data_IF_456535069554
#
_entry.id   IF_456535069554
#
_cell.length_a   1.000
_cell.length_b   1.000
_cell.length_c   1.000
_cell.angle_alpha   90.00
_cell.angle_beta   90.00
_cell.angle_gamma   90.00
#
_symmetry.space_group_name_H-M   'P 1'
#
loop_
_entity.id
_entity.type
_entity.pdbx_description
1 polymer ?
#
# COMPACT_ATOMS: atom_id res chain seq x y z
N UNK A 1 5.38 36.68 41.39
CA UNK A 1 5.51 34.38 41.17
C UNK A 1 4.07 34.57 40.00
N UNK A 2 3.26 35.04 40.78
CA UNK A 2 1.81 34.40 39.83
C UNK A 2 2.24 35.10 38.12
N UNK A 3 2.30 35.87 37.84
CA UNK A 3 2.46 36.36 36.63
C UNK A 3 4.06 35.13 35.48
N UNK A 4 4.36 34.66 36.35
CA UNK A 4 5.82 33.59 35.99
C UNK A 4 5.32 32.48 35.68
N UNK A 5 4.34 32.16 36.72
CA UNK A 5 3.36 30.72 36.39
C UNK A 5 2.55 30.58 35.13
N UNK A 6 1.83 31.97 34.67
CA UNK A 6 1.09 31.89 33.61
C UNK A 6 1.46 32.11 32.32
N UNK A 7 2.63 33.17 32.20
CA UNK A 7 3.64 32.79 31.15
C UNK A 7 3.98 31.02 30.96
N UNK A 8 4.45 30.40 31.76
CA UNK A 8 5.09 28.99 31.61
C UNK A 8 3.71 27.90 31.27
N UNK A 9 2.38 29.14 32.18
CA UNK A 9 1.20 27.61 31.42
C UNK A 9 1.09 27.70 29.97
N UNK A 10 1.10 29.06 29.55
CA UNK A 10 0.78 29.48 28.45
C UNK A 10 1.61 29.26 27.39
N UNK A 11 3.26 28.79 27.49
CA UNK A 11 4.02 28.52 26.68
C UNK A 11 3.76 27.07 26.54
N UNK A 12 3.75 26.05 27.75
CA UNK A 12 3.19 24.75 27.74
C UNK A 12 1.40 24.54 26.65
N UNK A 13 0.97 25.48 26.75
CA UNK A 13 -0.08 25.33 25.74
C UNK A 13 -0.08 24.79 24.42
N UNK A 14 0.81 26.16 23.83
CA UNK A 14 0.89 26.51 22.83
C UNK A 14 2.11 25.30 21.99
N UNK A 15 3.01 24.89 23.10
CA UNK A 15 3.83 23.45 22.36
C UNK A 15 2.63 22.31 22.62
N UNK A 16 1.64 22.38 23.01
CA UNK A 16 0.80 21.23 22.70
C UNK A 16 -0.32 21.01 21.74
N UNK A 17 -0.52 22.38 21.19
CA UNK A 17 -1.75 22.66 20.07
C UNK A 17 -0.28 22.47 18.97
N UNK A 18 1.32 22.26 18.78
CA UNK A 18 1.61 22.17 17.57
C UNK A 18 1.93 20.46 17.10
N UNK A 19 0.83 20.09 17.61
CA UNK A 19 1.33 18.40 17.98
C UNK A 19 0.35 17.64 17.05
N UNK A 20 -0.82 18.16 17.23
CA UNK A 20 -2.16 17.88 16.16
C UNK A 20 -2.22 18.34 14.86
N UNK A 21 -1.04 18.57 14.46
CA UNK A 21 -1.14 19.37 13.04
C UNK A 21 -1.30 17.68 11.89
N UNK A 22 -2.67 17.49 11.35
CA UNK A 22 -3.18 17.12 10.38
C UNK A 22 -2.31 16.30 10.11
N UNK A 23 -2.76 14.73 10.16
CA UNK A 23 -2.68 13.49 9.39
C UNK A 23 -3.97 13.36 8.42
N UNK A 24 -3.52 14.13 7.66
CA UNK A 24 -4.21 14.04 6.41
C UNK A 24 -3.35 12.49 5.52
N UNK A 25 -3.24 11.20 6.04
CA UNK A 25 -2.95 10.36 5.90
C UNK A 25 -3.78 9.68 4.20
N UNK A 26 -3.60 9.99 3.40
CA UNK A 26 -4.18 9.80 2.02
C UNK A 26 -4.05 8.34 1.74
N UNK A 27 -5.61 7.65 1.89
CA UNK A 27 -6.21 6.66 2.16
C UNK A 27 -6.35 5.79 0.66
N UNK A 28 -6.74 6.85 0.01
CA UNK A 28 -7.17 6.34 -1.35
C UNK A 28 -7.43 5.14 -1.64
N UNK A 29 -6.07 4.38 -1.55
CA UNK A 29 -5.27 2.96 -1.93
C UNK A 29 -6.21 1.71 -1.01
N UNK A 30 -7.40 2.23 -0.07
CA UNK A 30 -7.55 1.26 0.94
C UNK A 30 -9.16 0.99 0.15
N UNK A 31 -9.32 -0.73 0.51
CA UNK A 31 -10.06 -0.56 -0.27
C UNK A 31 -10.14 -2.10 -1.50
N UNK A 32 -10.71 -3.43 -1.52
CA UNK A 32 -10.72 -3.97 -2.61
C UNK A 32 -10.37 -3.61 -4.32
N UNK A 33 -10.11 -3.68 -5.12
CA UNK A 33 -9.66 -3.20 -5.79
C UNK A 33 -9.59 -4.83 -7.28
N UNK A 34 -10.51 -4.35 -8.54
CA UNK A 34 -10.48 -5.62 -9.11
C UNK A 34 -10.25 -5.17 -10.84
N UNK A 35 -9.67 -5.82 -11.59
CA UNK A 35 -9.43 -5.72 -12.79
C UNK A 35 -9.89 -7.00 -13.63
N UNK A 36 -9.39 -6.94 -14.74
CA UNK A 36 -9.23 -7.99 -16.04
C UNK A 36 -8.07 -7.92 -16.79
N UNK A 37 -6.72 -8.70 -16.66
CA UNK A 37 -5.68 -8.82 -17.57
C UNK A 37 -5.71 -9.59 -18.14
N UNK A 38 -5.53 -9.31 -20.17
CA UNK A 38 -5.77 -10.38 -20.61
C UNK A 38 -6.60 -11.91 -20.53
N UNK A 39 -7.76 -11.61 -19.59
CA UNK A 39 -9.02 -12.83 -20.18
C UNK A 39 -9.24 -13.00 -18.15
N UNK A 40 -7.91 -13.00 -17.69
CA UNK A 40 -7.76 -13.39 -15.86
C UNK A 40 -8.30 -12.40 -15.26
N UNK A 41 -9.49 -12.24 -14.28
CA UNK A 41 -9.74 -11.59 -13.43
C UNK A 41 -9.01 -11.36 -12.08
N UNK A 42 -8.04 -10.03 -12.24
CA UNK A 42 -7.16 -9.65 -10.82
C UNK A 42 -7.55 -9.18 -9.52
N UNK A 43 -7.38 -9.67 -8.52
CA UNK A 43 -8.08 -8.13 -7.46
C UNK A 43 -6.82 -8.24 -6.41
N UNK A 44 -6.46 -6.63 -6.08
CA UNK A 44 -6.10 -6.09 -4.93
C UNK A 44 -6.71 -5.81 -3.81
N UNK A 45 -6.50 -6.59 -2.72
CA UNK A 45 -7.14 -5.87 -1.66
C UNK A 45 -6.36 -5.26 -0.46
N UNK A 46 -6.24 -4.12 -0.36
CA UNK A 46 -5.23 -3.41 1.06
C UNK A 46 -6.51 -3.02 1.86
N UNK A 47 -5.83 -3.74 3.27
CA UNK A 47 -6.83 -3.02 4.18
C UNK A 47 -6.21 -2.23 5.18
N UNK A 48 -6.81 -1.73 5.93
CA UNK A 48 -6.11 -0.77 7.05
C UNK A 48 -5.28 -1.76 8.02
N UNK A 49 -4.03 -1.61 8.09
CA UNK A 49 -3.27 -2.00 8.59
C UNK A 49 -1.76 -2.76 8.33
N UNK A 50 -1.82 -1.54 6.59
CA UNK A 50 -0.59 -2.39 5.93
C UNK A 50 -0.64 -4.15 5.47
N UNK A 51 -1.84 -4.62 5.37
CA UNK A 51 -2.60 -6.28 4.77
C UNK A 51 -2.54 -6.00 3.85
N UNK A 52 -2.44 -6.82 2.89
CA UNK A 52 -2.63 -7.19 1.58
C UNK A 52 -3.21 -8.73 1.33
N UNK A 53 -4.25 -8.74 0.23
CA UNK A 53 -4.00 -10.00 -0.30
C UNK A 53 -4.58 -9.64 -1.79
N UNK A 54 -3.64 -10.53 -2.57
CA UNK A 54 -3.59 -10.39 -4.17
C UNK A 54 -3.56 -11.48 -4.73
N UNK A 55 -4.97 -11.56 -5.58
CA UNK A 55 -5.33 -12.84 -6.35
C UNK A 55 -5.36 -12.47 -8.06
N UNK A 56 -4.79 -13.54 -8.42
CA UNK A 56 -4.83 -13.34 -9.96
C UNK A 56 -5.10 -14.80 -10.43
N UNK A 57 -5.59 -15.17 -11.19
CA UNK A 57 -6.49 -16.58 -11.36
C UNK A 57 -6.96 -17.08 -10.76
N UNK A 58 -6.34 -18.46 -10.55
CA UNK A 58 -6.03 -19.32 -9.13
C UNK A 58 -5.50 -18.95 -7.97
N UNK A 59 -4.39 -17.83 -7.97
CA UNK A 59 -3.63 -17.84 -7.24
C UNK A 59 -4.03 -16.78 -5.93
N UNK A 60 -3.79 -17.20 -5.15
CA UNK A 60 -3.96 -16.46 -3.49
C UNK A 60 -2.56 -16.12 -2.94
N UNK A 61 -2.49 -14.69 -2.94
CA UNK A 61 -1.11 -14.58 -1.96
C UNK A 61 -1.54 -13.64 -0.95
N UNK A 62 -1.06 -14.12 0.09
CA UNK A 62 -1.83 -13.37 1.47
C UNK A 62 -3.12 -13.61 2.24
N UNK A 63 -3.57 -12.91 2.81
CA UNK A 63 -4.80 -13.26 4.13
C UNK A 63 -4.34 -14.11 4.99
N UNK A 64 -5.25 -14.65 5.90
CA UNK A 64 -5.58 -14.63 7.21
C UNK A 64 -4.64 -16.03 7.58
N UNK A 65 -4.59 -17.03 6.41
CA UNK A 65 -3.54 -18.60 6.59
C UNK A 65 -3.01 -18.91 5.42
N UNK A 66 -2.36 -17.70 4.64
CA UNK A 66 -1.13 -17.42 4.14
C UNK A 66 0.08 -18.77 4.27
N UNK A 67 0.65 -19.32 3.12
CA UNK A 67 1.68 -20.45 3.71
C UNK A 67 2.23 -20.41 2.23
N UNK A 68 3.45 -20.65 2.72
CA UNK A 68 4.85 -20.47 1.28
C UNK A 68 5.42 -21.54 1.69
N UNK A 69 5.57 -22.89 0.93
CA UNK A 69 6.36 -23.90 1.31
C UNK A 69 5.56 -24.77 3.16
N UNK A 70 4.79 -24.59 3.09
CA UNK A 70 4.40 -24.72 5.07
C UNK A 70 4.70 -24.26 6.06
N UNK A 71 5.87 -22.85 5.35
CA UNK A 71 5.53 -22.15 6.73
C UNK A 71 4.66 -20.85 6.60
N UNK A 72 4.37 -20.07 6.99
CA UNK A 72 3.05 -19.10 7.62
C UNK A 72 3.48 -17.76 7.61
N UNK A 73 3.02 -17.24 6.42
CA UNK A 73 3.70 -16.07 5.93
C UNK A 73 2.84 -15.04 5.76
N UNK A 74 2.70 -13.60 5.39
CA UNK A 74 1.84 -12.65 5.33
C UNK A 74 2.17 -11.88 4.26
N UNK A 75 1.44 -11.22 3.39
CA UNK A 75 1.45 -10.64 2.55
C UNK A 75 0.96 -8.93 3.43
N UNK A 76 1.81 -7.97 3.16
CA UNK A 76 1.88 -6.40 3.57
C UNK A 76 1.97 -5.59 2.39
N UNK A 77 1.77 -4.56 2.73
CA UNK A 77 1.66 -3.28 1.70
C UNK A 77 2.55 -2.39 2.18
N UNK A 78 3.23 -1.51 1.10
CA UNK A 78 4.10 -0.25 1.68
C UNK A 78 3.56 0.58 0.58
N UNK A 79 3.06 2.25 0.80
CA UNK A 79 2.71 3.13 0.47
C UNK A 79 3.29 3.83 0.86
N UNK A 80 4.04 5.01 -0.63
CA UNK A 80 4.90 6.40 -0.41
C UNK A 80 4.33 7.28 -1.60
N UNK A 81 3.52 8.19 -1.02
CA UNK A 81 2.71 9.35 -1.61
C UNK A 81 4.07 10.50 -1.93
N UNK A 82 5.06 10.56 -1.63
CA UNK A 82 5.79 11.59 -1.57
C UNK A 82 6.33 11.48 -3.23
N UNK A 83 6.80 10.25 -3.57
CA UNK A 83 6.97 9.74 -4.55
C UNK A 83 6.08 9.82 -5.87
N UNK A 84 6.79 10.74 -6.91
CA UNK A 84 6.47 10.48 -8.28
C UNK A 84 7.23 9.91 -9.50
N UNK A 85 6.27 8.31 -9.64
CA UNK A 85 4.79 8.40 -9.57
C UNK A 85 4.89 7.54 -7.67
N UNK A 86 3.41 7.28 -7.34
CA UNK A 86 3.15 6.99 -6.25
C UNK A 86 4.02 5.82 -5.89
N UNK A 87 4.73 5.03 -5.15
CA UNK A 87 5.41 3.92 -4.84
C UNK A 87 4.19 3.17 -4.04
N UNK A 88 3.87 1.77 -4.46
CA UNK A 88 3.24 0.71 -3.69
C UNK A 88 3.87 -0.46 -3.91
N UNK A 89 4.42 -0.88 -2.98
CA UNK A 89 5.15 -1.97 -3.30
C UNK A 89 3.88 -2.79 -2.35
N UNK A 90 4.25 -4.52 -2.93
CA UNK A 90 3.99 -5.49 -1.87
C UNK A 90 4.91 -6.59 -1.22
N UNK A 91 4.76 -6.50 0.31
CA UNK A 91 6.08 -7.28 0.80
C UNK A 91 5.51 -8.52 0.98
N UNK A 92 6.42 -9.68 1.04
CA UNK A 92 6.24 -10.98 1.23
C UNK A 92 7.15 -11.09 3.05
N UNK A 93 6.44 -11.52 4.00
CA UNK A 93 7.13 -11.44 4.83
C UNK A 93 6.66 -12.92 5.62
N UNK A 94 8.29 -13.90 6.61
CA UNK A 94 7.36 -15.01 7.32
C UNK A 94 7.14 -14.38 8.53
N UNK A 95 5.80 -15.02 9.11
CA UNK A 95 5.24 -14.53 10.22
C UNK A 95 5.53 -14.70 11.22
N UNK A 96 6.58 -15.55 11.76
CA UNK A 96 6.95 -15.49 12.82
C UNK A 96 8.49 -14.33 13.47
N UNK A 97 8.81 -14.50 12.18
CA UNK A 97 10.70 -13.86 12.51
C UNK A 97 10.19 -12.22 11.96
N UNK A 98 9.28 -12.24 11.31
CA UNK A 98 8.85 -11.04 10.49
C UNK A 98 10.13 -10.82 9.09
N UNK A 99 10.66 -12.00 8.66
CA UNK A 99 11.54 -11.80 7.66
C UNK A 99 11.16 -11.71 6.41
N UNK A 100 11.43 -10.83 6.02
CA UNK A 100 11.33 -10.22 4.51
C UNK A 100 11.72 -11.24 3.54
N UNK A 101 10.89 -11.88 2.81
CA UNK A 101 11.18 -13.00 1.90
C UNK A 101 11.44 -12.51 0.64
N UNK A 102 10.87 -11.19 -0.24
CA UNK A 102 10.53 -10.53 -1.16
C UNK A 102 9.60 -9.59 -1.31
N UNK A 103 10.04 -8.76 -2.47
CA UNK A 103 9.35 -7.55 -2.27
C UNK A 103 9.01 -7.46 -3.80
N UNK A 104 7.66 -6.91 -4.14
CA UNK A 104 6.83 -6.57 -5.38
C UNK A 104 7.39 -5.31 -5.72
N UNK A 105 8.00 -4.45 -6.05
CA UNK A 105 8.39 -2.87 -6.06
C UNK A 105 7.92 -2.14 -7.43
N UNK A 106 6.23 -1.75 -6.79
CA UNK A 106 5.39 -1.24 -7.49
C UNK A 106 4.89 0.29 -7.48
N UNK A 107 4.81 0.55 -8.94
CA UNK A 107 4.37 2.31 -9.00
C UNK A 107 2.68 2.43 -9.18
N UNK A 108 1.90 3.22 -8.67
CA UNK A 108 0.46 3.37 -8.94
C UNK A 108 -0.03 4.65 -9.52
N UNK A 109 -0.66 4.51 -9.65
CA UNK A 109 -1.51 6.26 -9.75
C UNK A 109 -2.86 5.81 -9.90
N UNK A 110 -3.73 6.66 -9.21
CA UNK A 110 -5.16 6.87 -9.26
C UNK A 110 -5.48 7.99 -10.57
N UNK A 111 -6.64 7.35 -11.70
CA UNK A 111 -6.98 7.56 -12.64
C UNK A 111 -8.20 8.35 -12.25
N UNK A 112 -9.00 7.74 -11.20
CA UNK A 112 -10.51 8.04 -10.66
C UNK A 112 -9.91 8.12 -9.24
N UNK A 113 -11.13 8.36 -8.07
CA UNK A 113 -11.58 7.52 -6.94
C UNK A 113 -11.64 6.30 -7.25
N UNK A 114 -12.31 5.75 -7.69
CA UNK A 114 -12.53 4.60 -8.29
C UNK A 114 -12.01 3.47 -9.31
N UNK A 115 -10.52 4.55 -10.26
CA UNK A 115 -10.08 3.88 -10.65
C UNK A 115 -8.26 3.92 -10.67
N UNK A 116 -7.80 3.04 -10.49
CA UNK A 116 -6.29 2.86 -10.13
C UNK A 116 -5.28 2.27 -11.57
N UNK A 117 -4.47 2.76 -12.23
CA UNK A 117 -3.23 1.76 -12.78
C UNK A 117 -2.18 1.28 -11.63
N UNK A 118 -1.95 0.46 -12.15
CA UNK A 118 -1.01 -0.59 -10.84
C UNK A 118 -0.01 -1.28 -11.91
N UNK A 119 1.44 -0.75 -11.71
CA UNK A 119 2.50 -1.19 -12.81
C UNK A 119 3.49 -1.77 -11.68
N UNK A 120 3.53 -3.30 -12.00
CA UNK A 120 4.54 -3.64 -11.08
C UNK A 120 5.01 -4.99 -11.59
N UNK A 121 5.73 -5.33 -11.71
CA UNK A 121 6.76 -6.97 -11.84
C UNK A 121 6.56 -7.86 -10.70
N UNK A 122 5.71 -9.42 -10.63
CA UNK A 122 6.22 -10.41 -10.35
C UNK A 122 7.36 -10.69 -9.51
N UNK A 123 8.57 -10.53 -10.58
CA UNK A 123 9.75 -10.97 -9.99
C UNK A 123 10.02 -10.19 -8.76
N UNK A 124 10.14 -10.70 -7.57
CA UNK A 124 10.87 -10.12 -6.50
C UNK A 124 12.14 -9.29 -6.39
N UNK A 125 12.58 -9.39 -7.51
CA UNK A 125 14.43 -9.42 -7.71
C UNK A 125 14.53 -7.79 -8.77
N UNK A 126 13.26 -7.58 -9.51
CA UNK A 126 13.22 -6.87 -10.06
C UNK A 126 13.40 -5.26 -9.50
N UNK A 127 13.98 -4.78 -10.55
CA UNK A 127 13.70 -3.46 -10.41
C UNK A 127 12.33 -2.57 -10.24
N UNK A 128 12.70 -1.23 -9.70
CA UNK A 128 11.28 -0.54 -9.99
C UNK A 128 10.96 0.07 -11.02
N UNK A 129 10.00 0.36 -11.33
CA UNK A 129 9.62 1.11 -12.59
C UNK A 129 9.44 2.48 -12.37
N UNK A 130 9.99 3.41 -12.98
CA UNK A 130 10.24 4.33 -13.11
C UNK A 130 9.25 5.61 -13.31
N UNK A 131 8.36 4.65 -14.16
CA UNK A 131 7.23 5.54 -15.22
C UNK A 131 6.01 4.45 -15.49
N UNK A 132 4.82 5.12 -16.26
CA UNK A 132 3.77 3.93 -16.75
C UNK A 132 4.21 4.43 -18.27
N UNK A 133 3.82 3.04 -18.79
CA UNK A 133 4.03 2.82 -20.02
C UNK A 133 2.72 2.40 -20.46
N UNK A 134 1.88 2.75 -21.89
CA UNK A 134 1.01 2.30 -22.26
C UNK A 134 1.22 1.34 -23.13
N UNK A 135 2.20 0.76 -23.46
CA UNK A 135 2.93 -0.46 -24.48
C UNK A 135 2.88 -1.42 -23.59
N UNK A 136 3.04 -1.75 -22.43
CA UNK A 136 3.41 -2.59 -21.32
C UNK A 136 2.25 -3.01 -21.11
N UNK A 137 1.68 -4.25 -21.50
CA UNK A 137 0.62 -4.75 -21.30
C UNK A 137 0.77 -5.83 -20.09
N UNK A 138 2.26 -6.06 -20.39
CA UNK A 138 2.12 -7.00 -19.12
C UNK A 138 2.52 -6.86 -17.46
N UNK A 139 3.44 -6.10 -17.63
CA UNK A 139 3.22 -5.63 -16.12
C UNK A 139 2.61 -4.39 -15.69
N UNK A 140 1.13 -3.77 -16.43
CA UNK A 140 0.36 -3.14 -15.73
C UNK A 140 -0.89 -3.59 -15.85
N UNK A 141 -1.43 -3.44 -14.77
CA UNK A 141 -3.11 -3.67 -14.39
C UNK A 141 -3.84 -1.99 -14.23
N UNK A 142 -5.41 -2.09 -14.68
CA UNK A 142 -5.73 -1.06 -14.73
C UNK A 142 -7.10 -1.83 -13.30
N UNK A 143 -7.07 -1.51 -12.83
CA UNK A 143 -8.08 -1.81 -11.61
C UNK A 143 -9.19 -0.73 -11.05
N UNK A 144 -10.14 -1.25 -10.79
CA UNK A 144 -11.71 -0.85 -10.30
C UNK A 144 -11.92 -0.81 -9.06
N UNK A 145 -12.39 -0.21 -7.93
CA UNK A 145 -12.59 -0.09 -6.91
C UNK A 145 -14.15 -0.79 -6.64
N UNK A 146 -14.14 -1.95 -5.99
CA UNK A 146 -15.53 -2.15 -5.45
C UNK A 146 -16.27 -1.52 -4.99
N UNK A 147 -17.51 -0.84 -5.20
CA UNK A 147 -18.50 -0.39 -4.19
C UNK A 147 -18.85 -1.65 -3.16
N UNK A 148 -18.76 -0.89 -1.92
CA UNK A 148 -19.02 -1.86 -0.66
C UNK A 148 -21.18 -1.60 -1.05
#
# INVERSE_FOLDING_TARGET
>A
MRELKVIKLALILIIATLFFGCSNSNQKHIGEWTGTDKGEKGSLILNEGNSAVFVIGNQVLGGKNFEINGVKASLEYEIDYSKNPIWLDLVLYEKEQKIEKGRMRGIVRFLTDTKMEYRVSFNPFSDRFTKFDSEDKENTIVLDKMSK
#
